data_IF_151330255431
#
_entry.id   IF_151330255431
#
_cell.length_a   1.000
_cell.length_b   1.000
_cell.length_c   1.000
_cell.angle_alpha   90.00
_cell.angle_beta   90.00
_cell.angle_gamma   90.00
#
_symmetry.space_group_name_H-M   'P 1'
#
loop_
_entity.id
_entity.type
_entity.pdbx_description
1 polymer ?
#
# COMPACT_ATOMS: atom_id res chain seq x y z
N UNK A 1 19.96 3.96 -15.27
CA UNK A 1 19.96 4.50 -14.00
C UNK A 1 18.66 5.34 -14.11
N UNK A 2 17.27 5.32 -13.94
CA UNK A 2 16.11 5.96 -13.31
C UNK A 2 15.63 6.49 -12.04
N UNK A 3 16.74 7.72 -11.87
CA UNK A 3 16.46 8.28 -10.44
C UNK A 3 15.08 9.11 -10.87
N UNK A 4 13.85 8.45 -10.31
CA UNK A 4 11.96 9.53 -10.29
C UNK A 4 12.37 10.45 -8.82
N UNK A 5 12.55 11.18 -8.82
CA UNK A 5 12.00 11.43 -7.39
C UNK A 5 10.63 12.38 -7.61
N UNK A 6 10.23 11.21 -6.75
CA UNK A 6 8.65 11.77 -6.67
C UNK A 6 8.08 12.92 -5.41
N UNK A 7 7.39 14.20 -5.70
CA UNK A 7 6.65 14.36 -4.67
C UNK A 7 5.58 14.61 -4.61
N UNK A 8 5.10 14.39 -3.07
CA UNK A 8 3.76 14.32 -2.70
C UNK A 8 3.51 15.70 -2.18
N UNK A 9 2.62 16.11 -3.09
CA UNK A 9 1.80 16.96 -1.96
C UNK A 9 0.50 16.76 -0.95
N UNK A 10 0.46 16.70 -0.78
CA UNK A 10 -0.80 16.63 0.88
C UNK A 10 -1.14 17.77 1.13
N UNK A 11 -2.52 18.37 0.48
CA UNK A 11 -3.27 18.84 0.46
C UNK A 11 -4.00 19.03 1.54
N UNK A 12 -3.86 19.46 3.19
CA UNK A 12 -4.66 19.93 4.09
C UNK A 12 -5.78 21.39 3.97
N UNK A 13 -6.29 21.84 4.30
CA UNK A 13 -7.49 23.18 4.09
C UNK A 13 -6.68 24.12 5.00
N UNK A 14 -5.85 23.62 5.85
CA UNK A 14 -4.67 24.58 6.53
C UNK A 14 -3.58 24.50 7.03
N UNK A 15 -2.96 23.16 6.78
CA UNK A 15 -1.42 23.27 6.24
C UNK A 15 -0.92 22.49 5.02
N UNK A 16 -0.27 22.61 4.25
CA UNK A 16 0.64 21.85 3.16
C UNK A 16 1.92 21.04 3.50
N UNK A 17 1.88 19.93 4.20
CA UNK A 17 3.45 19.04 4.32
C UNK A 17 3.59 18.72 2.88
N UNK A 18 5.00 19.55 2.63
CA UNK A 18 5.93 18.71 1.65
C UNK A 18 6.97 18.55 1.94
N UNK A 19 6.47 16.89 1.85
CA UNK A 19 7.69 15.78 2.07
C UNK A 19 8.44 15.69 0.08
N UNK A 20 9.78 15.92 0.45
CA UNK A 20 10.91 15.20 -1.04
C UNK A 20 11.09 14.17 -0.38
N UNK A 21 11.08 13.16 -1.22
CA UNK A 21 11.80 11.77 -0.74
C UNK A 21 12.12 11.33 -2.50
N UNK A 22 13.88 10.90 -1.84
CA UNK A 22 14.73 10.66 -2.94
C UNK A 22 14.58 9.12 -3.52
N UNK A 23 14.57 8.35 -4.40
CA UNK A 23 14.37 6.86 -4.37
C UNK A 23 15.29 6.72 -5.84
N UNK A 24 16.22 5.49 -5.19
CA UNK A 24 17.23 4.78 -6.39
C UNK A 24 16.42 3.58 -6.98
N UNK A 25 16.03 3.76 -7.86
CA UNK A 25 15.21 2.44 -8.97
C UNK A 25 15.92 1.62 -9.80
N UNK A 26 16.43 0.42 -9.75
CA UNK A 26 16.86 -0.63 -10.72
C UNK A 26 16.09 -1.00 -11.55
N UNK A 27 15.22 -0.36 -12.43
CA UNK A 27 14.08 -0.83 -13.27
C UNK A 27 14.39 -1.83 -14.20
N UNK A 28 15.50 -2.64 -15.00
CA UNK A 28 15.85 -3.90 -15.38
C UNK A 28 17.02 -4.04 -15.73
N UNK A 29 17.21 -5.04 -15.77
CA UNK A 29 18.80 -5.78 -16.18
C UNK A 29 18.51 -6.74 -17.43
N UNK A 30 18.99 -6.98 -18.57
CA UNK A 30 18.99 -7.93 -19.33
C UNK A 30 20.31 -8.95 -19.69
N UNK A 31 20.20 -10.20 -20.22
CA UNK A 31 21.03 -10.81 -20.32
C UNK A 31 20.86 -11.50 -21.38
N UNK A 32 21.69 -11.44 -23.06
CA UNK A 32 21.43 -12.27 -23.70
C UNK A 32 23.03 -13.09 -24.36
N UNK A 33 23.00 -14.38 -24.00
CA UNK A 33 23.38 -15.31 -24.84
C UNK A 33 23.29 -15.56 -26.24
N UNK A 34 24.22 -15.48 -27.40
CA UNK A 34 23.84 -15.34 -28.64
C UNK A 34 24.69 -16.73 -28.57
N UNK A 35 23.93 -18.14 -29.01
CA UNK A 35 25.07 -19.51 -30.07
C UNK A 35 24.80 -19.31 -31.52
N UNK A 36 26.23 -19.24 -32.34
CA UNK A 36 26.22 -19.64 -33.74
C UNK A 36 26.81 -20.87 -34.01
N UNK A 37 25.94 -21.67 -34.51
CA UNK A 37 26.55 -23.23 -34.93
C UNK A 37 28.00 -23.23 -36.29
N UNK A 38 27.78 -21.69 -36.85
CA UNK A 38 28.64 -21.71 -38.29
C UNK A 38 28.22 -22.59 -39.48
N UNK A 39 26.88 -23.19 -39.35
CA UNK A 39 26.32 -23.88 -40.39
C UNK A 39 24.90 -22.70 -41.34
N UNK A 40 25.08 -22.79 -42.14
CA UNK A 40 24.19 -21.90 -42.84
C UNK A 40 22.61 -22.54 -43.48
N UNK A 41 22.66 -23.82 -43.01
CA UNK A 41 21.79 -24.66 -43.37
C UNK A 41 21.13 -25.67 -41.92
N UNK A 42 19.96 -25.85 -41.84
CA UNK A 42 19.38 -26.90 -40.50
C UNK A 42 19.73 -25.82 -39.28
N UNK A 43 20.56 -25.68 -37.90
CA UNK A 43 20.26 -25.17 -37.01
C UNK A 43 21.21 -23.96 -37.01
N UNK A 44 21.09 -22.59 -37.25
CA UNK A 44 21.97 -21.71 -37.35
C UNK A 44 22.48 -21.28 -36.06
N UNK A 45 21.44 -20.89 -35.06
CA UNK A 45 21.60 -20.45 -34.45
C UNK A 45 20.80 -20.12 -33.11
N UNK A 46 21.01 -19.91 -31.71
CA UNK A 46 19.89 -19.97 -30.69
C UNK A 46 20.53 -18.71 -29.79
N UNK A 47 19.50 -18.53 -29.27
CA UNK A 47 19.83 -17.34 -28.63
C UNK A 47 18.53 -17.39 -27.08
N UNK A 48 19.78 -17.03 -25.82
CA UNK A 48 19.01 -17.43 -24.36
C UNK A 48 19.01 -15.87 -24.11
N UNK A 49 17.82 -15.75 -23.13
CA UNK A 49 18.08 -14.60 -22.37
C UNK A 49 17.24 -14.49 -21.24
N UNK A 50 17.64 -13.48 -20.22
CA UNK A 50 17.91 -13.48 -19.11
C UNK A 50 17.13 -12.15 -19.34
N UNK A 51 16.01 -11.81 -18.09
CA UNK A 51 15.20 -10.14 -17.77
C UNK A 51 14.58 -10.34 -16.29
N UNK A 52 15.80 -9.72 -15.76
CA UNK A 52 14.88 -8.88 -14.64
C UNK A 52 14.47 -7.60 -14.77
N UNK A 53 12.77 -7.11 -14.71
CA UNK A 53 12.38 -6.14 -14.67
C UNK A 53 11.42 -5.92 -13.34
N UNK A 54 11.71 -4.42 -13.16
CA UNK A 54 10.78 -3.91 -12.00
C UNK A 54 9.73 -3.46 -12.65
N UNK A 55 8.66 -4.34 -12.40
CA UNK A 55 7.17 -3.29 -12.88
C UNK A 55 6.39 -2.53 -12.33
N UNK A 56 6.67 -2.62 -10.48
CA UNK A 56 6.22 -1.11 -10.62
C UNK A 56 6.72 -1.73 -8.66
N UNK A 57 6.80 -0.01 -8.05
CA UNK A 57 7.77 0.32 -6.92
C UNK A 57 6.04 0.90 -6.17
N UNK A 58 5.91 0.30 -5.05
CA UNK A 58 4.78 1.27 -3.98
C UNK A 58 5.25 1.87 -2.77
N UNK A 59 6.36 2.77 -3.49
CA UNK A 59 6.75 3.83 -2.55
C UNK A 59 5.48 5.38 -2.21
N UNK A 60 4.75 4.88 -1.09
CA UNK A 60 3.94 6.38 -0.67
C UNK A 60 4.13 6.45 0.71
N UNK A 61 4.41 7.58 0.58
CA UNK A 61 4.17 8.15 2.12
C UNK A 61 2.65 9.07 2.19
N UNK A 62 2.20 8.76 3.32
CA UNK A 62 0.91 9.93 3.63
C UNK A 62 0.35 10.70 5.66
N UNK A 63 1.15 11.73 5.19
CA UNK A 63 1.14 12.43 6.37
C UNK A 63 -0.07 13.74 6.41
N UNK A 64 -0.97 13.31 7.35
CA UNK A 64 -2.32 14.27 7.13
C UNK A 64 -2.43 14.80 8.53
N UNK A 65 -2.12 15.75 9.13
CA UNK A 65 -2.18 16.64 10.10
C UNK A 65 -3.61 18.23 9.84
N UNK A 66 -4.22 17.55 10.90
CA UNK A 66 -5.64 18.91 10.91
C UNK A 66 -5.48 18.83 12.43
N UNK A 67 -6.32 20.39 12.67
CA UNK A 67 -6.74 20.82 14.13
C UNK A 67 -8.38 20.73 14.20
N UNK A 68 -9.07 20.03 14.78
CA UNK A 68 -10.45 20.17 14.49
C UNK A 68 -11.13 19.99 15.85
N UNK A 69 -12.75 20.25 15.27
CA UNK A 69 -13.83 20.74 16.29
C UNK A 69 -14.39 18.95 16.81
N UNK A 70 -13.51 18.02 15.87
CA UNK A 70 -13.93 16.42 16.09
C UNK A 70 -12.59 15.84 15.87
N UNK A 71 -13.10 14.53 17.04
CA UNK A 71 -11.85 13.99 16.94
C UNK A 71 -12.20 12.60 17.19
N UNK A 72 -11.37 11.40 16.65
CA UNK A 72 -11.52 10.20 16.58
C UNK A 72 -12.60 9.57 17.99
N UNK A 73 -12.38 10.32 19.48
CA UNK A 73 -13.40 9.88 20.50
C UNK A 73 -14.50 10.34 19.96
N UNK A 74 -14.96 11.12 19.57
CA UNK A 74 -16.27 11.59 18.63
C UNK A 74 -17.15 10.83 17.82
N UNK A 75 -16.13 10.40 16.80
CA UNK A 75 -16.62 9.64 15.99
C UNK A 75 -16.88 8.04 16.90
N UNK A 76 -16.31 7.94 17.59
CA UNK A 76 -16.59 6.03 18.47
C UNK A 76 -17.91 6.46 19.30
N UNK A 77 -17.94 8.10 19.66
CA UNK A 77 -19.40 8.30 20.58
C UNK A 77 -20.76 7.90 19.90
N UNK A 78 -20.58 8.85 18.66
CA UNK A 78 -21.23 8.90 17.60
C UNK A 78 -21.81 7.54 17.16
N UNK A 79 -20.71 6.39 16.74
CA UNK A 79 -20.90 5.03 16.62
C UNK A 79 -21.40 4.32 17.48
N UNK A 80 -21.42 4.53 18.81
CA UNK A 80 -21.94 4.27 19.82
C UNK A 80 -23.51 4.14 20.59
N UNK A 81 -23.82 5.37 19.95
CA UNK A 81 -24.96 6.04 20.26
C UNK A 81 -25.98 4.94 19.43
N UNK A 82 -27.00 4.58 20.50
CA UNK A 82 -27.96 4.06 20.17
C UNK A 82 -27.79 2.75 21.12
N UNK A 83 -27.07 2.45 21.52
CA UNK A 83 -26.66 1.38 22.62
C UNK A 83 -26.81 1.56 23.85
N UNK A 84 -27.58 1.06 24.88
CA UNK A 84 -27.44 1.20 26.20
C UNK A 84 -26.12 0.86 26.75
N UNK A 85 -25.94 1.45 28.03
CA UNK A 85 -24.42 1.10 28.78
C UNK A 85 -24.22 -0.48 28.85
N UNK A 86 -25.19 -1.23 29.31
CA UNK A 86 -25.51 -2.38 29.86
C UNK A 86 -25.10 -3.25 28.56
N UNK A 87 -25.33 -3.05 27.30
CA UNK A 87 -25.22 -3.59 26.02
C UNK A 87 -23.88 -3.72 25.47
N UNK A 88 -23.03 -2.88 25.73
CA UNK A 88 -21.60 -3.05 25.46
C UNK A 88 -20.53 -3.62 26.20
N UNK A 89 -20.65 -4.67 25.63
CA UNK A 89 -19.88 -5.85 26.05
C UNK A 89 -19.63 -6.56 24.80
N UNK A 90 -18.15 -7.39 25.55
CA UNK A 90 -17.70 -8.27 23.98
C UNK A 90 -18.64 -9.59 23.36
N UNK A 91 -19.31 -9.89 24.34
CA UNK A 91 -20.38 -10.93 23.46
C UNK A 91 -21.30 -10.48 22.90
N UNK A 92 -21.64 -9.35 22.60
CA UNK A 92 -22.83 -9.08 21.65
C UNK A 92 -22.42 -7.85 20.26
N UNK A 93 -22.47 -9.20 19.59
CA UNK A 93 -21.65 -8.96 18.17
C UNK A 93 -22.63 -7.84 17.26
N UNK A 94 -23.71 -7.01 18.29
CA UNK A 94 -24.46 -6.27 17.38
C UNK A 94 -23.62 -4.84 17.29
N UNK A 95 -22.81 -4.94 18.48
CA UNK A 95 -21.95 -3.53 19.31
C UNK A 95 -20.72 -3.74 17.93
N UNK A 96 -20.00 -2.91 17.51
CA UNK A 96 -18.84 -2.07 17.02
C UNK A 96 -18.18 -2.63 17.98
N UNK A 97 -17.28 -3.06 17.39
CA UNK A 97 -15.42 -3.58 18.40
C UNK A 97 -14.90 -2.10 19.33
N UNK A 98 -15.11 -0.96 17.88
CA UNK A 98 -14.24 0.34 18.14
C UNK A 98 -15.69 0.68 20.18
N UNK A 99 -16.85 0.51 19.75
CA UNK A 99 -17.30 1.16 20.78
C UNK A 99 -17.56 0.51 22.26
N UNK A 100 -16.91 -1.03 21.83
CA UNK A 100 -16.88 -1.40 23.06
C UNK A 100 -15.13 -1.21 23.80
N UNK A 101 -14.07 -0.95 23.10
CA UNK A 101 -12.71 -0.47 23.24
C UNK A 101 -12.96 0.65 23.88
N UNK A 102 -13.81 1.68 23.27
CA UNK A 102 -14.14 3.36 23.27
C UNK A 102 -14.83 3.58 25.06
N UNK A 103 -15.49 2.84 25.46
CA UNK A 103 -16.63 2.76 26.18
C UNK A 103 -15.62 1.79 27.14
N UNK A 104 -14.89 1.30 27.74
CA UNK A 104 -14.05 0.19 28.53
C UNK A 104 -12.97 1.31 28.47
N UNK A 105 -12.32 1.51 27.79
CA UNK A 105 -10.93 2.42 27.81
C UNK A 105 -11.44 4.30 28.28
N UNK A 106 -12.56 4.32 28.87
CA UNK A 106 -13.33 5.78 29.62
C UNK A 106 -13.20 6.80 28.37
N UNK A 107 -13.13 6.59 26.50
CA UNK A 107 -12.68 7.79 25.87
C UNK A 107 -13.95 8.38 25.79
N UNK A 108 -15.20 7.94 26.61
CA UNK A 108 -16.77 8.39 26.77
C UNK A 108 -17.65 8.02 27.72
N UNK A 109 -18.18 8.96 27.73
CA UNK A 109 -19.27 8.84 29.14
C UNK A 109 -21.23 8.99 28.07
N UNK A 110 -21.93 8.21 28.79
CA UNK A 110 -23.38 8.18 28.77
C UNK A 110 -23.70 9.42 28.88
N UNK A 111 -24.69 10.24 28.16
CA UNK A 111 -25.10 11.13 29.12
C UNK A 111 -26.32 11.14 29.73
N UNK A 112 -26.61 11.33 30.71
CA UNK A 112 -27.38 11.35 31.87
C UNK A 112 -27.12 9.90 32.47
N UNK A 113 -26.34 8.92 32.61
CA UNK A 113 -26.17 7.84 33.22
C UNK A 113 -26.53 6.24 32.83
N UNK A 114 -27.43 6.26 31.91
CA UNK A 114 -28.59 5.26 31.72
C UNK A 114 -29.10 5.44 29.98
N UNK A 115 -28.56 6.56 29.47
CA UNK A 115 -29.04 6.98 28.39
C UNK A 115 -28.24 6.27 26.73
N UNK A 116 -28.78 5.92 25.97
CA UNK A 116 -28.08 5.61 24.69
C UNK A 116 -27.31 6.77 23.78
N UNK A 117 -26.68 7.50 24.59
CA UNK A 117 -26.43 8.21 23.53
C UNK A 117 -24.97 8.91 24.66
N UNK A 118 -23.48 9.68 23.70
CA UNK A 118 -22.72 9.66 24.62
C UNK A 118 -21.88 10.50 23.96
N UNK A 119 -21.16 11.08 25.20
CA UNK A 119 -20.37 12.30 24.61
C UNK A 119 -18.43 11.98 25.31
N UNK A 120 -18.02 12.40 24.29
CA UNK A 120 -16.53 12.48 24.96
C UNK A 120 -16.18 13.64 25.55
N UNK A 121 -15.36 13.64 27.08
CA UNK A 121 -15.48 14.63 28.23
C UNK A 121 -14.11 15.69 27.69
N UNK A 122 -13.17 15.27 26.45
CA UNK A 122 -12.05 16.01 26.05
C UNK A 122 -12.52 17.09 25.28
N UNK A 123 -11.83 17.99 25.48
CA UNK A 123 -12.33 19.56 25.02
C UNK A 123 -11.68 19.94 22.88
N UNK A 124 -12.88 19.32 22.27
CA UNK A 124 -12.53 19.67 21.37
C UNK A 124 -11.92 20.77 20.03
N UNK A 125 -12.09 22.24 21.00
CA UNK A 125 -11.36 23.41 20.39
C UNK A 125 -9.87 23.13 20.04
N UNK A 126 -9.19 22.27 20.44
CA UNK A 126 -8.10 22.20 20.98
C UNK A 126 -7.04 20.58 20.42
N UNK A 127 -8.14 19.86 19.69
CA UNK A 127 -7.91 18.74 19.44
C UNK A 127 -6.93 18.35 18.33
N UNK A 128 -5.80 18.14 18.29
CA UNK A 128 -4.72 18.03 17.13
C UNK A 128 -4.66 16.45 16.44
N UNK A 129 -5.14 15.85 15.32
CA UNK A 129 -5.36 14.49 14.63
C UNK A 129 -4.46 14.82 13.66
N UNK A 130 -3.42 13.71 13.84
CA UNK A 130 -2.17 13.03 12.82
C UNK A 130 -2.70 11.82 12.35
N UNK A 131 -2.53 11.97 10.52
CA UNK A 131 -2.74 9.90 10.64
C UNK A 131 -1.35 10.33 9.50
N UNK A 132 -0.63 8.72 9.82
CA UNK A 132 0.55 8.43 9.24
C UNK A 132 0.72 7.49 8.31
N UNK A 133 0.46 6.96 7.29
CA UNK A 133 0.57 5.65 6.58
C UNK A 133 1.91 6.08 5.56
N UNK A 134 2.61 5.21 5.80
CA UNK A 134 3.63 4.36 4.79
C UNK A 134 3.17 2.97 3.96
N UNK A 135 3.34 3.13 2.73
CA UNK A 135 2.92 1.93 1.60
C UNK A 135 4.57 1.78 1.24
N UNK A 136 4.93 0.33 1.46
CA UNK A 136 6.07 0.29 1.01
C UNK A 136 5.99 -1.05 -0.20
N UNK A 137 6.69 -1.75 -1.32
CA UNK A 137 6.39 -3.42 -1.54
C UNK A 137 6.89 -2.53 -3.16
N UNK A 138 6.92 -4.02 -3.81
CA UNK A 138 7.53 -4.02 -5.07
C UNK A 138 6.80 -5.44 -6.01
N UNK A 139 6.76 -4.89 -7.51
CA UNK A 139 6.40 -6.16 -8.15
C UNK A 139 7.18 -6.31 -9.27
N UNK A 140 8.17 -7.21 -9.08
CA UNK A 140 9.50 -7.42 -9.61
C UNK A 140 9.30 -9.02 -10.58
N UNK A 141 9.47 -9.19 -12.04
CA UNK A 141 9.42 -9.89 -12.38
C UNK A 141 11.21 -10.33 -13.53
N UNK A 142 11.12 -11.93 -13.44
CA UNK A 142 12.02 -12.46 -14.14
C UNK A 142 12.03 -13.32 -15.03
N UNK A 143 12.38 -13.27 -16.38
CA UNK A 143 12.36 -13.33 -17.57
C UNK A 143 13.32 -13.98 -17.84
N UNK A 144 12.46 -15.74 -18.19
CA UNK A 144 13.76 -16.43 -19.29
C UNK A 144 13.16 -16.66 -20.50
N UNK A 145 14.14 -16.41 -22.00
CA UNK A 145 13.61 -16.95 -22.88
C UNK A 145 14.72 -17.30 -23.86
N UNK A 146 13.86 -18.10 -24.40
CA UNK A 146 14.39 -19.35 -25.45
C UNK A 146 14.42 -19.07 -26.99
N UNK A 147 15.61 -18.64 -27.84
CA UNK A 147 14.70 -18.36 -29.49
C UNK A 147 15.90 -19.59 -30.21
N UNK A 148 15.21 -20.16 -31.21
CA UNK A 148 16.34 -21.03 -32.25
C UNK A 148 16.05 -20.30 -33.78
N UNK A 149 17.08 -20.12 -34.42
CA UNK A 149 16.73 -20.23 -35.59
C UNK A 149 17.31 -21.46 -36.96
N UNK A 150 16.34 -21.45 -37.94
CA UNK A 150 16.93 -22.47 -38.43
C UNK A 150 16.67 -22.60 -39.53
N UNK A 151 17.75 -22.07 -40.41
CA UNK A 151 17.50 -22.22 -41.77
C UNK A 151 17.30 -20.92 -42.36
N UNK A 152 17.20 -19.72 -41.47
CA UNK A 152 17.32 -18.51 -41.88
C UNK A 152 15.77 -18.31 -42.44
N UNK A 153 15.06 -18.88 -42.30
CA UNK A 153 13.70 -19.14 -42.27
C UNK A 153 12.77 -19.40 -41.35
N UNK A 154 13.02 -20.16 -40.57
CA UNK A 154 12.26 -20.79 -39.21
C UNK A 154 12.92 -20.01 -37.86
N UNK A 155 11.97 -19.22 -37.30
CA UNK A 155 12.50 -18.67 -35.93
C UNK A 155 12.00 -19.14 -34.51
N UNK A 156 11.53 -19.75 -33.72
CA UNK A 156 11.24 -20.48 -32.84
C UNK A 156 11.11 -19.94 -31.86
N UNK A 157 10.72 -19.55 -30.80
CA UNK A 157 10.66 -18.64 -29.41
C UNK A 157 9.84 -19.17 -28.13
N UNK A 158 10.45 -19.49 -27.42
CA UNK A 158 9.38 -19.62 -25.84
C UNK A 158 10.13 -19.04 -24.72
N UNK A 159 9.45 -18.45 -24.19
CA UNK A 159 9.60 -17.74 -22.54
C UNK A 159 8.80 -18.32 -21.66
N UNK A 160 9.39 -17.51 -20.44
CA UNK A 160 8.83 -18.33 -19.29
C UNK A 160 8.61 -17.59 -18.18
N UNK A 161 8.13 -16.49 -17.44
CA UNK A 161 8.12 -15.12 -16.60
C UNK A 161 7.33 -16.18 -15.56
N UNK A 162 8.41 -15.61 -14.25
CA UNK A 162 7.65 -15.26 -12.84
C UNK A 162 7.43 -14.21 -12.04
N UNK A 163 6.90 -13.91 -11.34
CA UNK A 163 6.55 -12.42 -10.77
C UNK A 163 6.72 -13.09 -9.22
N UNK A 164 7.02 -11.33 -8.86
CA UNK A 164 6.81 -11.57 -7.15
C UNK A 164 6.12 -10.33 -6.89
N UNK A 165 5.48 -10.41 -6.07
CA UNK A 165 4.82 -9.45 -5.13
C UNK A 165 4.85 -9.13 -3.85
N UNK A 166 5.68 -8.29 -3.20
CA UNK A 166 5.99 -7.48 -2.04
C UNK A 166 5.05 -6.68 -1.21
N UNK A 167 4.36 -6.56 -0.68
CA UNK A 167 3.57 -5.33 -0.40
C UNK A 167 3.03 -5.17 1.40
N UNK A 168 3.55 -4.31 2.09
CA UNK A 168 3.47 -3.70 3.05
C UNK A 168 3.11 -2.50 3.50
N UNK A 169 1.84 -2.01 4.51
CA UNK A 169 1.11 -1.04 4.65
C UNK A 169 1.48 -0.78 6.01
N UNK A 170 1.83 -0.19 6.72
CA UNK A 170 2.11 0.53 8.29
C UNK A 170 1.66 1.76 8.63
#
# INVERSE_FOLDING_TARGET
LNATPSVTLSTSPTNAVKQNDFFFNFNQLSYVISLQTGNDNGYVSSNFSFTYNRLKDFHRQTSIAANGTSSMTNMIADFTSGFYPSEIHEDNLYVPYMSILGYQGYLMDPMGGADSMYYTPYDYNTNRMAYRGEESGRIDEYNFSYAANIGHFLYIGAGISAQTLDYQLV
#
